data_IF_819884876772
#
_entry.id   IF_819884876772
#
_cell.length_a   1.000
_cell.length_b   1.000
_cell.length_c   1.000
_cell.angle_alpha   90.00
_cell.angle_beta   90.00
_cell.angle_gamma   90.00
#
_symmetry.space_group_name_H-M   'P 1'
#
loop_
_entity.id
_entity.type
_entity.pdbx_description
1 polymer ?
#
# COMPACT_ATOMS: atom_id res chain seq x y z
N UNK A 1 -25.98 46.24 -6.50
CA UNK A 1 -26.87 45.23 -6.07
C UNK A 1 -26.37 45.42 -4.53
N UNK A 2 -27.45 45.34 -3.78
CA UNK A 2 -27.49 45.36 -2.54
C UNK A 2 -26.99 44.37 -1.77
N UNK A 3 -25.29 44.86 -0.76
CA UNK A 3 -24.88 43.88 0.35
C UNK A 3 -26.26 43.78 1.24
N UNK A 4 -26.85 42.74 1.33
CA UNK A 4 -28.07 42.64 2.47
C UNK A 4 -26.34 42.31 3.55
N UNK A 5 -27.19 42.75 4.48
CA UNK A 5 -25.98 42.75 6.08
C UNK A 5 -26.42 41.29 6.21
N UNK A 6 -25.04 40.77 7.02
CA UNK A 6 -25.09 39.53 6.54
C UNK A 6 -25.60 39.38 8.35
N UNK A 7 -26.50 38.89 8.87
CA UNK A 7 -26.98 38.42 9.80
C UNK A 7 -25.66 38.05 11.00
N UNK A 8 -25.84 38.61 12.17
CA UNK A 8 -24.37 37.92 12.95
C UNK A 8 -24.30 36.43 12.97
N UNK A 9 -23.10 36.04 12.47
CA UNK A 9 -22.90 34.88 12.22
C UNK A 9 -22.60 34.57 13.78
N UNK A 10 -23.06 33.04 14.10
CA UNK A 10 -22.70 32.49 15.09
C UNK A 10 -21.31 32.53 15.43
N UNK A 11 -20.74 32.22 16.27
CA UNK A 11 -19.03 32.65 16.70
C UNK A 11 -18.63 31.18 16.10
N UNK A 12 -19.23 30.16 16.21
CA UNK A 12 -18.85 28.72 15.66
C UNK A 12 -18.42 28.95 14.57
N UNK A 13 -19.58 29.66 13.31
CA UNK A 13 -19.42 29.34 12.28
C UNK A 13 -18.08 30.55 11.48
N UNK A 14 -17.92 31.60 12.28
CA UNK A 14 -16.90 32.53 12.08
C UNK A 14 -15.74 31.94 12.37
N UNK A 15 -15.49 31.34 13.30
CA UNK A 15 -14.36 30.47 13.59
C UNK A 15 -13.75 29.32 12.40
N UNK A 16 -14.78 28.85 12.21
CA UNK A 16 -15.06 27.67 10.87
C UNK A 16 -14.12 28.58 9.67
N UNK A 17 -15.06 29.43 9.18
CA UNK A 17 -14.67 30.11 8.30
C UNK A 17 -12.79 30.60 8.09
N UNK A 18 -12.77 31.20 9.52
CA UNK A 18 -11.60 31.95 10.04
C UNK A 18 -10.35 30.57 9.39
N UNK A 19 -10.23 29.62 9.88
CA UNK A 19 -9.84 28.06 9.72
C UNK A 19 -9.49 27.81 8.38
N UNK A 20 -10.52 27.87 7.22
CA UNK A 20 -11.13 27.44 6.40
C UNK A 20 -10.24 28.17 5.43
N UNK A 21 -9.99 29.57 5.99
CA UNK A 21 -9.21 29.96 5.14
C UNK A 21 -8.09 30.29 5.21
N UNK A 22 -7.71 30.33 6.75
CA UNK A 22 -6.15 29.88 7.04
C UNK A 22 -5.68 28.45 6.49
N UNK A 23 -6.17 27.19 6.84
CA UNK A 23 -5.69 26.03 5.97
C UNK A 23 -5.47 26.41 4.84
N UNK A 24 -6.34 27.01 4.43
CA UNK A 24 -6.42 27.24 2.26
C UNK A 24 -5.43 28.14 2.29
N UNK A 25 -4.98 29.12 2.94
CA UNK A 25 -3.58 29.84 2.76
C UNK A 25 -2.13 29.28 3.21
N UNK A 26 -2.39 28.33 4.21
CA UNK A 26 -1.38 27.34 4.01
C UNK A 26 -1.05 26.46 3.59
N UNK A 27 -1.84 25.44 2.73
CA UNK A 27 -1.85 24.47 1.70
C UNK A 27 -1.08 25.50 0.49
N UNK A 28 -1.50 26.41 0.20
CA UNK A 28 -1.03 27.31 -0.69
C UNK A 28 0.06 27.69 -1.09
N UNK A 29 0.84 28.09 -0.11
CA UNK A 29 2.19 28.55 0.40
C UNK A 29 2.58 27.04 0.50
N UNK A 30 2.09 26.01 1.12
CA UNK A 30 2.88 24.73 1.14
C UNK A 30 3.18 23.90 -0.71
N UNK A 31 2.08 24.36 -1.68
CA UNK A 31 1.80 23.33 -2.57
C UNK A 31 3.73 24.77 -3.11
N UNK A 32 3.46 26.21 -3.31
CA UNK A 32 4.33 26.85 -3.59
C UNK A 32 5.93 26.33 -3.52
N UNK A 33 5.88 26.26 -2.39
CA UNK A 33 7.33 25.44 -1.90
C UNK A 33 7.70 24.24 -2.18
N UNK A 34 6.97 23.54 -2.38
CA UNK A 34 7.01 21.93 -2.80
C UNK A 34 7.11 22.24 -4.60
N UNK A 35 6.75 22.65 -5.19
CA UNK A 35 7.08 22.59 -6.93
C UNK A 35 8.36 23.76 -6.51
N UNK A 36 8.56 24.70 -5.81
CA UNK A 36 10.05 25.31 -5.99
C UNK A 36 11.35 24.29 -5.39
N UNK A 37 10.98 23.78 -4.39
CA UNK A 37 11.76 22.70 -3.64
C UNK A 37 12.03 21.33 -5.02
N UNK A 38 10.92 21.27 -5.98
CA UNK A 38 11.29 20.26 -6.60
C UNK A 38 12.09 20.50 -7.70
N UNK A 39 12.61 21.84 -8.13
CA UNK A 39 12.90 22.76 -9.02
C UNK A 39 14.61 23.03 -8.77
N UNK A 40 14.63 22.82 -7.31
CA UNK A 40 15.46 22.84 -6.99
C UNK A 40 16.48 21.67 -6.81
N UNK A 41 15.79 20.71 -6.37
CA UNK A 41 16.27 19.05 -6.32
C UNK A 41 16.50 18.13 -7.27
N UNK A 42 15.89 18.87 -8.29
CA UNK A 42 16.20 18.15 -9.44
C UNK A 42 17.72 19.49 -10.24
N UNK A 43 17.75 20.67 -10.17
CA UNK A 43 19.21 21.31 -10.47
C UNK A 43 20.05 20.09 -9.69
N UNK A 44 19.93 20.28 -8.20
CA UNK A 44 21.26 18.97 -7.44
C UNK A 44 21.51 17.81 -8.18
N UNK A 45 20.04 17.53 -8.87
CA UNK A 45 20.31 15.60 -8.94
C UNK A 45 20.77 16.07 -10.48
N UNK A 46 20.58 16.71 -11.06
CA UNK A 46 21.04 17.26 -12.52
C UNK A 46 19.89 16.68 -13.29
N UNK A 47 18.48 16.18 -12.94
CA UNK A 47 17.26 15.64 -13.38
C UNK A 47 16.85 17.00 -14.31
N UNK A 48 15.77 16.97 -15.10
CA UNK A 48 14.65 17.97 -15.78
C UNK A 48 13.74 17.81 -14.61
N UNK A 49 13.09 18.80 -14.55
CA UNK A 49 12.52 19.22 -13.20
C UNK A 49 10.54 18.50 -13.63
N UNK A 50 10.49 19.12 -15.12
CA UNK A 50 9.32 18.33 -15.48
C UNK A 50 9.15 16.64 -15.83
N UNK A 51 10.24 16.38 -16.07
CA UNK A 51 9.96 14.90 -15.89
C UNK A 51 10.35 14.32 -14.89
N UNK A 52 10.83 14.55 -13.88
CA UNK A 52 10.74 13.84 -12.28
C UNK A 52 9.24 13.44 -11.75
N UNK A 53 10.06 11.99 -11.24
CA UNK A 53 8.70 11.32 -10.90
C UNK A 53 8.75 11.36 -9.53
N UNK A 54 7.86 11.06 -8.92
CA UNK A 54 7.99 10.90 -6.89
C UNK A 54 9.15 10.34 -6.39
N UNK A 55 9.31 8.89 -7.19
CA UNK A 55 10.11 8.11 -6.71
C UNK A 55 11.67 8.68 -6.80
N UNK A 56 12.04 9.03 -8.07
CA UNK A 56 13.12 9.78 -8.12
C UNK A 56 13.29 11.34 -7.10
N UNK A 57 12.50 11.44 -6.52
CA UNK A 57 12.83 12.37 -5.37
C UNK A 57 12.47 11.87 -4.31
N UNK A 58 12.01 10.24 -4.16
CA UNK A 58 12.10 9.51 -3.03
C UNK A 58 13.65 9.11 -2.58
N UNK A 59 14.07 8.37 -3.90
CA UNK A 59 15.05 8.43 -4.01
C UNK A 59 16.75 9.06 -3.66
N UNK A 60 16.37 10.41 -4.05
CA UNK A 60 17.29 11.65 -4.21
C UNK A 60 17.01 11.87 -2.67
N UNK A 61 16.29 12.04 -1.99
CA UNK A 61 15.96 12.47 -0.81
C UNK A 61 16.79 11.03 0.29
N UNK A 62 16.51 10.30 -0.76
CA UNK A 62 17.40 8.93 0.53
C UNK A 62 18.77 8.85 0.55
N UNK A 63 19.69 9.63 -0.70
CA UNK A 63 20.75 10.06 -1.02
C UNK A 63 21.09 10.77 -0.22
N UNK A 64 20.85 12.10 -0.52
CA UNK A 64 21.10 13.53 0.25
C UNK A 64 20.84 13.51 2.02
N UNK A 65 19.73 12.61 2.24
CA UNK A 65 19.69 12.71 3.53
C UNK A 65 19.50 10.97 4.18
N UNK A 66 20.67 10.84 4.37
CA UNK A 66 20.85 9.15 4.68
C UNK A 66 20.07 9.09 6.18
N UNK A 67 19.01 8.40 6.38
CA UNK A 67 18.54 7.90 7.70
C UNK A 67 18.77 6.97 7.87
N UNK A 68 19.59 6.18 8.99
CA UNK A 68 19.22 4.67 9.35
C UNK A 68 18.42 4.77 10.16
N UNK A 69 16.93 5.31 10.43
CA UNK A 69 16.19 4.94 11.16
C UNK A 69 14.91 4.11 10.37
N UNK A 70 14.97 2.83 11.54
CA UNK A 70 14.09 1.65 11.32
C UNK A 70 12.45 1.71 11.44
N UNK A 71 12.21 3.22 11.42
CA UNK A 71 10.77 3.44 11.01
C UNK A 71 10.53 4.23 10.26
N UNK A 72 9.81 3.56 9.29
CA UNK A 72 10.24 4.34 7.99
C UNK A 72 9.03 5.96 7.64
N UNK A 73 8.25 6.28 8.72
CA UNK A 73 7.75 7.09 9.44
C UNK A 73 8.41 8.63 9.55
N UNK A 74 8.91 7.80 10.47
CA UNK A 74 10.49 8.95 11.31
C UNK A 74 11.86 9.31 9.98
N UNK A 75 11.56 8.89 9.13
CA UNK A 75 12.31 9.21 7.95
C UNK A 75 12.55 10.35 7.59
N UNK A 76 13.56 11.44 6.79
CA UNK A 76 13.44 12.51 5.72
C UNK A 76 12.35 12.20 4.48
N UNK A 77 11.36 12.87 4.35
CA UNK A 77 10.36 12.70 3.15
C UNK A 77 9.89 14.23 2.56
N UNK A 78 10.40 14.23 1.07
CA UNK A 78 9.76 15.04 0.47
C UNK A 78 7.97 14.92 -0.27
N UNK A 79 6.60 14.87 0.03
CA UNK A 79 5.95 14.71 -0.96
C UNK A 79 5.20 16.20 -0.67
N UNK A 80 3.80 15.75 -2.18
CA UNK A 80 2.90 16.85 -1.99
C UNK A 80 2.29 17.16 -0.64
N UNK A 81 1.64 18.04 -0.37
CA UNK A 81 0.65 18.47 0.75
C UNK A 81 -0.03 17.78 0.90
N UNK A 82 -0.82 18.04 0.19
CA UNK A 82 -2.12 16.92 -0.04
C UNK A 82 -2.16 15.17 0.66
N UNK A 83 -0.97 14.82 0.38
CA UNK A 83 -0.89 13.85 1.36
C UNK A 83 -0.06 13.75 2.59
N UNK A 84 0.56 14.73 2.52
CA UNK A 84 1.57 14.49 4.25
C UNK A 84 0.50 15.34 5.69
N UNK A 85 -0.24 16.47 5.16
CA UNK A 85 -0.86 17.52 5.93
C UNK A 85 -2.02 16.96 6.26
N UNK A 86 -2.72 17.12 7.18
CA UNK A 86 -3.78 16.44 8.10
C UNK A 86 -5.33 17.49 6.59
N UNK A 87 -6.19 16.54 6.54
CA UNK A 87 -7.10 16.71 5.84
C UNK A 87 -8.27 17.26 6.72
N UNK A 88 -8.06 18.40 6.20
CA UNK A 88 -9.26 19.44 6.64
C UNK A 88 -10.85 18.96 6.73
N UNK A 89 -11.49 18.94 7.94
CA UNK A 89 -13.15 18.59 7.43
C UNK A 89 -13.85 20.24 6.96
N UNK A 90 -13.61 20.32 6.10
CA UNK A 90 -14.63 21.20 4.98
C UNK A 90 -16.25 20.48 5.12
N UNK A 91 -17.15 21.47 5.30
CA UNK A 91 -18.65 21.39 5.39
C UNK A 91 -18.99 22.10 3.71
N UNK A 92 -19.73 21.17 3.18
CA UNK A 92 -20.05 21.27 2.01
C UNK A 92 -21.18 22.14 1.94
N UNK A 93 -21.91 22.93 1.46
CA UNK A 93 -22.93 23.06 0.92
C UNK A 93 -22.92 23.90 -0.35
N UNK A 94 -24.55 24.05 -0.77
CA UNK A 94 -24.66 24.73 -2.29
C UNK A 94 -25.21 25.94 -2.26
N UNK A 95 -25.12 26.90 -3.03
CA UNK A 95 -25.06 28.12 -3.27
C UNK A 95 -26.28 28.76 -2.83
N UNK A 96 -27.12 28.24 -2.29
CA UNK A 96 -28.58 28.31 -1.36
C UNK A 96 -27.60 27.89 0.31
N UNK A 97 -26.75 27.88 0.42
CA UNK A 97 -26.56 27.51 1.72
C UNK A 97 -27.32 26.10 2.30
N UNK A 98 -27.53 25.07 1.69
CA UNK A 98 -28.11 23.72 1.95
C UNK A 98 -26.84 22.86 1.63
N UNK A 99 -26.74 22.64 3.25
CA UNK A 99 -25.85 20.95 3.39
C UNK A 99 -26.06 20.36 2.01
N UNK A 100 -24.74 19.28 1.28
CA UNK A 100 -24.55 18.34 0.62
C UNK A 100 -25.16 17.12 0.95
N UNK A 101 -24.81 16.74 1.92
CA UNK A 101 -24.86 15.69 2.79
C UNK A 101 -26.42 15.82 3.67
N UNK A 102 -27.29 14.82 3.21
CA UNK A 102 -28.57 14.55 3.86
C UNK A 102 -28.52 14.32 5.26
N UNK A 103 -27.22 13.67 5.63
CA UNK A 103 -26.69 13.12 7.18
C UNK A 103 -25.78 14.36 7.70
N UNK A 104 -25.87 15.52 7.35
CA UNK A 104 -25.18 17.01 7.95
C UNK A 104 -25.95 17.02 9.28
N UNK A 105 -27.14 17.28 9.47
CA UNK A 105 -27.29 17.44 10.66
C UNK A 105 -27.71 16.41 11.67
N UNK A 106 -26.98 15.03 11.50
CA UNK A 106 -25.92 14.27 12.75
C UNK A 106 -25.57 14.64 13.43
N UNK A 107 -24.78 15.67 13.30
CA UNK A 107 -23.28 15.93 13.95
C UNK A 107 -22.24 15.05 13.56
N UNK A 108 -22.50 14.09 12.82
CA UNK A 108 -21.41 12.77 12.70
C UNK A 108 -21.65 12.10 11.65
N UNK A 109 -22.25 12.71 10.01
CA UNK A 109 -22.48 12.28 8.93
C UNK A 109 -21.52 11.08 8.88
N UNK A 110 -20.46 11.40 8.69
CA UNK A 110 -19.27 10.18 8.43
C UNK A 110 -19.62 8.69 9.32
N UNK A 111 -19.93 8.76 10.12
CA UNK A 111 -20.34 7.80 11.44
C UNK A 111 -21.48 7.21 11.11
N UNK A 112 -22.89 7.80 10.64
CA UNK A 112 -24.27 7.28 10.25
C UNK A 112 -23.99 7.05 8.99
N UNK A 113 -23.31 7.19 7.69
CA UNK A 113 -22.52 6.79 7.03
C UNK A 113 -22.57 5.49 6.75
N UNK A 114 -21.77 5.33 7.39
CA UNK A 114 -20.57 3.71 8.12
C UNK A 114 -21.82 2.97 8.62
N UNK A 115 -22.27 3.27 9.65
CA UNK A 115 -23.74 2.72 10.21
C UNK A 115 -24.81 2.13 8.67
N UNK A 116 -24.75 3.15 8.23
CA UNK A 116 -25.75 2.85 6.82
C UNK A 116 -24.93 1.75 5.95
N UNK A 117 -23.67 2.05 6.09
CA UNK A 117 -22.78 1.23 5.12
C UNK A 117 -23.23 -0.24 5.74
N UNK A 118 -22.78 -0.93 7.15
CA UNK A 118 -23.13 -2.30 7.80
C UNK A 118 -24.22 -2.46 7.71
N UNK A 119 -25.52 -1.89 7.95
CA UNK A 119 -26.57 -2.31 7.45
C UNK A 119 -27.01 -2.67 5.95
N UNK A 120 -25.71 -1.72 5.28
CA UNK A 120 -26.08 -2.47 3.38
C UNK A 120 -25.44 -3.45 3.42
N UNK A 121 -24.21 -4.36 4.00
CA UNK A 121 -23.69 -5.59 4.22
C UNK A 121 -24.66 -6.23 4.62
N UNK A 122 -25.26 -6.58 6.03
CA UNK A 122 -26.36 -7.50 6.44
C UNK A 122 -27.33 -7.69 4.94
N UNK A 123 -27.81 -6.75 4.63
CA UNK A 123 -28.70 -6.47 3.19
C UNK A 123 -27.90 -7.23 2.32
N UNK A 124 -26.59 -7.33 2.16
CA UNK A 124 -26.36 -8.18 0.40
C UNK A 124 -26.00 -9.49 1.32
N UNK A 125 -25.46 -9.70 2.30
CA UNK A 125 -25.56 -10.97 3.13
C UNK A 125 -27.03 -11.80 2.98
N UNK A 126 -27.90 -10.94 3.37
CA UNK A 126 -29.39 -11.44 3.59
C UNK A 126 -29.71 -12.07 1.74
N UNK A 127 -29.32 -10.71 0.49
CA UNK A 127 -29.58 -11.12 -0.73
C UNK A 127 -28.81 -12.28 -1.43
N UNK A 128 -27.48 -12.60 -1.09
CA UNK A 128 -26.87 -13.73 -1.81
C UNK A 128 -27.84 -15.18 -0.88
N UNK A 129 -28.29 -14.80 0.59
CA UNK A 129 -29.13 -15.96 1.18
C UNK A 129 -30.32 -16.72 0.54
N UNK A 130 -30.59 -15.37 -0.83
CA UNK A 130 -32.12 -15.59 -1.08
C UNK A 130 -31.92 -16.57 -2.14
N UNK A 131 -33.18 -17.49 -2.49
CA UNK A 131 -33.16 -18.33 -3.58
C UNK A 131 -33.63 -17.63 -4.84
N UNK A 132 -32.88 -17.76 -5.75
CA UNK A 132 -32.26 -16.64 -7.09
C UNK A 132 -32.06 -15.39 -6.92
N UNK A 133 -30.77 -15.55 -5.65
CA UNK A 133 -30.04 -14.56 -5.96
C UNK A 133 -28.62 -14.47 -6.96
N UNK A 134 -28.52 -15.27 -7.99
CA UNK A 134 -27.63 -15.47 -9.49
C UNK A 134 -28.33 -14.35 -10.52
N UNK A 135 -29.78 -14.06 -10.41
CA UNK A 135 -29.96 -13.20 -10.98
C UNK A 135 -29.48 -11.84 -10.86
N UNK A 136 -29.09 -11.13 -9.69
CA UNK A 136 -28.56 -10.17 -9.27
C UNK A 136 -26.81 -10.35 -9.19
N UNK A 137 -26.83 -11.78 -9.96
CA UNK A 137 -25.18 -11.78 -9.72
C UNK A 137 -24.30 -10.45 -10.29
N UNK A 138 -24.85 -9.60 -11.31
CA UNK A 138 -23.95 -8.49 -12.05
C UNK A 138 -23.52 -7.48 -10.72
N UNK A 139 -25.24 -6.82 -9.94
CA UNK A 139 -24.84 -6.19 -8.91
C UNK A 139 -24.37 -6.43 -7.89
N UNK A 140 -24.20 -7.50 -7.12
CA UNK A 140 -23.72 -7.99 -6.31
C UNK A 140 -22.21 -7.71 -6.64
N UNK A 141 -21.32 -8.04 -7.63
CA UNK A 141 -20.30 -8.43 -7.93
C UNK A 141 -19.59 -6.95 -8.19
N UNK A 142 -20.40 -5.89 -8.30
CA UNK A 142 -20.05 -4.05 -8.61
C UNK A 142 -19.40 -3.42 -7.27
N UNK A 143 -20.04 -3.89 -6.09
CA UNK A 143 -19.65 -3.88 -4.54
C UNK A 143 -18.72 -4.66 -4.15
N UNK A 144 -17.89 -5.77 -4.83
CA UNK A 144 -16.83 -6.61 -4.11
C UNK A 144 -15.89 -6.00 -5.13
N UNK A 145 -15.08 -5.95 -4.25
CA UNK A 145 -13.67 -5.94 -4.34
C UNK A 145 -12.42 -7.06 -4.55
N UNK A 146 -11.97 -7.58 -5.92
CA UNK A 146 -11.15 -8.63 -5.95
C UNK A 146 -9.84 -8.73 -4.57
N UNK A 147 -9.85 -9.95 -3.93
CA UNK A 147 -8.62 -9.68 -3.33
C UNK A 147 -7.48 -10.38 -3.76
N UNK A 148 -6.96 -9.38 -3.90
CA UNK A 148 -5.67 -10.29 -4.67
C UNK A 148 -4.67 -11.44 -3.35
N UNK A 149 -5.36 -12.74 -3.78
CA UNK A 149 -4.50 -13.81 -3.30
C UNK A 149 -3.30 -13.30 -3.51
N UNK A 150 -2.02 -13.16 -2.74
CA UNK A 150 -0.47 -12.84 -2.56
C UNK A 150 0.30 -14.35 -3.07
N UNK A 151 -0.63 -14.54 -3.97
CA UNK A 151 -0.09 -16.01 -5.04
C UNK A 151 0.58 -15.37 -5.89
N UNK A 152 1.78 -14.93 -6.41
CA UNK A 152 2.81 -15.00 -7.16
C UNK A 152 2.74 -16.63 -7.80
N UNK A 153 2.11 -16.65 -8.70
CA UNK A 153 2.23 -18.20 -9.09
C UNK A 153 1.89 -19.31 -8.58
N UNK A 154 1.75 -19.62 -7.14
CA UNK A 154 1.42 -20.60 -6.36
C UNK A 154 0.30 -20.87 -5.25
N UNK A 155 -0.40 -21.15 -5.87
CA UNK A 155 -1.72 -21.33 -4.89
C UNK A 155 -1.09 -22.69 -3.58
N UNK A 156 -0.03 -23.00 -3.42
CA UNK A 156 0.14 -24.33 -2.39
C UNK A 156 1.59 -24.72 -2.43
N UNK A 157 2.10 -25.21 -1.38
CA UNK A 157 3.05 -25.92 -1.47
C UNK A 157 4.78 -24.58 -1.78
N UNK A 158 5.86 -25.62 -1.32
CA UNK A 158 7.22 -24.79 -1.53
C UNK A 158 7.38 -24.24 -3.40
N UNK A 159 8.50 -23.95 -3.36
CA UNK A 159 9.01 -22.94 -4.67
C UNK A 159 9.63 -24.33 -5.21
N UNK A 160 9.01 -25.01 -6.28
CA UNK A 160 9.78 -26.26 -6.90
C UNK A 160 11.13 -25.28 -7.87
N UNK A 161 12.06 -25.72 -7.23
CA UNK A 161 13.46 -25.17 -8.08
C UNK A 161 13.70 -25.01 -9.68
N UNK A 162 14.52 -24.21 -10.40
CA UNK A 162 14.38 -24.65 -12.24
C UNK A 162 15.34 -25.54 -12.09
N UNK A 163 15.28 -26.64 -12.62
CA UNK A 163 16.19 -27.77 -13.30
C UNK A 163 17.20 -27.53 -14.37
N UNK A 164 17.77 -27.23 -14.24
CA UNK A 164 19.60 -27.16 -15.22
C UNK A 164 19.85 -28.32 -15.65
N UNK A 165 20.12 -28.29 -17.06
CA UNK A 165 20.94 -29.18 -17.41
C UNK A 165 22.62 -29.03 -17.57
N UNK A 166 23.10 -29.84 -16.66
CA UNK A 166 24.38 -30.13 -16.77
C UNK A 166 25.42 -30.06 -18.05
N UNK A 167 26.38 -29.53 -18.78
CA UNK A 167 26.72 -29.56 -19.85
C UNK A 167 27.59 -31.12 -20.16
N UNK A 168 28.01 -31.16 -18.66
CA UNK A 168 29.19 -32.88 -19.00
C UNK A 168 28.58 -33.71 -19.12
N UNK A 169 27.51 -34.02 -18.35
CA UNK A 169 26.97 -35.32 -18.15
C UNK A 169 25.40 -35.80 -18.20
N UNK A 170 25.14 -34.18 -19.61
CA UNK A 170 23.83 -34.41 -19.77
C UNK A 170 22.64 -34.26 -19.08
N UNK A 171 22.54 -34.34 -17.55
CA UNK A 171 21.45 -35.24 -16.71
C UNK A 171 21.11 -33.72 -15.67
N UNK A 172 20.09 -33.72 -15.90
CA UNK A 172 19.12 -32.84 -15.44
C UNK A 172 19.55 -32.72 -13.91
N UNK A 173 19.09 -31.11 -13.14
CA UNK A 173 20.03 -31.02 -11.89
C UNK A 173 19.30 -29.80 -11.22
N UNK A 174 18.71 -29.98 -10.32
CA UNK A 174 18.15 -29.47 -9.39
C UNK A 174 19.29 -28.64 -8.29
N UNK A 175 19.54 -27.42 -8.00
CA UNK A 175 19.97 -26.73 -6.90
C UNK A 175 19.30 -25.79 -5.99
N UNK A 176 19.27 -26.72 -4.53
CA UNK A 176 17.95 -26.05 -3.80
C UNK A 176 19.38 -24.95 -2.75
N UNK A 177 19.37 -23.98 -1.79
CA UNK A 177 19.79 -23.80 -0.55
C UNK A 177 18.76 -23.81 0.42
N UNK A 178 19.01 -24.29 1.68
CA UNK A 178 18.39 -24.63 2.53
C UNK A 178 19.02 -23.71 3.74
N UNK A 179 18.36 -23.78 4.79
CA UNK A 179 18.88 -23.05 6.12
C UNK A 179 18.30 -24.20 7.23
N UNK A 180 19.07 -24.80 8.09
CA UNK A 180 18.51 -25.51 9.63
C UNK A 180 19.15 -24.76 10.54
N UNK A 181 18.73 -24.08 11.62
CA UNK A 181 18.92 -22.86 12.70
C UNK A 181 20.12 -22.21 12.02
N UNK A 182 21.48 -22.37 12.36
CA UNK A 182 22.46 -21.68 12.02
C UNK A 182 23.25 -22.09 10.97
N UNK A 183 22.87 -23.05 10.48
CA UNK A 183 23.46 -24.40 9.39
C UNK A 183 23.39 -24.00 8.00
N UNK A 184 23.86 -23.57 6.55
CA UNK A 184 23.13 -23.21 5.67
C UNK A 184 23.53 -23.91 4.96
N UNK A 185 22.58 -25.20 3.84
CA UNK A 185 23.12 -25.55 2.88
C UNK A 185 22.72 -25.62 1.25
N UNK A 186 24.32 -26.24 0.09
CA UNK A 186 23.56 -25.85 -0.83
C UNK A 186 23.17 -27.50 -1.11
N UNK A 187 22.38 -27.76 -1.54
CA UNK A 187 22.14 -29.10 -2.18
C UNK A 187 22.23 -29.25 -3.34
N UNK A 188 22.71 -29.96 -4.60
CA UNK A 188 22.55 -30.26 -5.86
C UNK A 188 21.85 -31.60 -5.89
N UNK A 189 20.80 -31.96 -6.36
CA UNK A 189 20.21 -33.33 -6.77
C UNK A 189 19.89 -33.10 -8.35
N UNK A 190 20.79 -34.70 -8.52
CA UNK A 190 20.99 -35.22 -10.34
C UNK A 190 19.65 -35.97 -9.86
N UNK A 191 18.80 -35.63 -11.67
CA UNK A 191 18.11 -36.77 -11.82
C UNK A 191 18.80 -38.17 -12.27
N UNK A 192 18.13 -39.36 -11.95
CA UNK A 192 18.44 -40.82 -12.31
C UNK A 192 19.69 -41.49 -11.41
N UNK A 193 19.73 -41.03 -9.86
CA UNK A 193 20.68 -41.64 -9.32
C UNK A 193 20.75 -42.95 -8.61
N UNK A 194 21.95 -43.27 -8.29
CA UNK A 194 22.28 -44.59 -7.66
C UNK A 194 21.89 -44.49 -5.89
N UNK A 195 21.32 -43.23 -5.49
CA UNK A 195 21.22 -43.10 -3.76
C UNK A 195 22.83 -43.00 -3.51
N UNK A 196 23.46 -41.74 -4.28
CA UNK A 196 24.95 -41.29 -3.33
C UNK A 196 24.74 -40.40 -3.15
N UNK A 197 25.19 -40.34 -1.17
CA UNK A 197 25.28 -38.90 -1.26
C UNK A 197 27.09 -38.67 -1.09
N UNK A 198 27.03 -37.52 -1.18
CA UNK A 198 28.21 -36.58 -1.20
C UNK A 198 27.69 -35.31 -0.07
N UNK A 199 28.25 -35.18 1.02
CA UNK A 199 28.64 -34.28 1.99
C UNK A 199 29.71 -34.09 2.11
N UNK A 200 30.45 -32.82 1.59
CA UNK A 200 31.53 -32.11 0.80
C UNK A 200 33.04 -33.30 1.28
N UNK A 201 32.62 -34.19 0.47
CA UNK A 201 33.58 -35.25 0.37
C UNK A 201 33.24 -36.62 1.79
N UNK A 202 32.71 -36.44 2.44
CA UNK A 202 32.07 -37.50 3.62
C UNK A 202 30.70 -38.06 3.05
N UNK A 203 30.65 -39.62 3.22
CA UNK A 203 29.34 -40.01 2.82
C UNK A 203 28.58 -40.44 4.03
N UNK A 204 27.26 -40.36 3.53
CA UNK A 204 26.53 -40.62 4.95
C UNK A 204 26.58 -41.21 6.03
N UNK A 205 27.27 -42.42 6.14
CA UNK A 205 27.56 -43.11 6.63
C UNK A 205 28.25 -42.69 7.88
N UNK A 206 29.21 -41.98 7.48
CA UNK A 206 30.04 -40.75 8.95
C UNK A 206 29.15 -39.78 9.66
N UNK A 207 27.82 -39.50 9.09
CA UNK A 207 26.98 -38.88 9.94
C UNK A 207 25.63 -39.19 10.76
N UNK A 208 25.95 -40.98 10.98
CA UNK A 208 25.64 -41.63 11.86
C UNK A 208 24.68 -41.39 13.10
N UNK A 209 25.69 -40.57 14.14
CA UNK A 209 25.05 -39.92 15.13
C UNK A 209 23.86 -38.26 15.27
N UNK A 210 23.83 -38.25 13.93
CA UNK A 210 22.72 -37.34 13.36
C UNK A 210 21.58 -37.81 13.15
N UNK A 211 21.87 -39.37 12.23
CA UNK A 211 21.07 -39.64 11.50
C UNK A 211 19.76 -40.53 12.30
N UNK A 212 20.60 -41.14 13.47
CA UNK A 212 19.90 -41.84 14.30
C UNK A 212 19.14 -40.51 15.69
N UNK A 213 19.14 -39.59 14.97
CA UNK A 213 17.93 -38.53 15.95
C UNK A 213 16.93 -37.99 15.45
#
# INVERSE_FOLDING_TARGET
MEEKSLKKIGRALETYIKLSKDHAAMMARERADFELGRRHLANMMNLDAHTMTQDDIDAAICYLFPSGLFDLKARPVMRPPDEIMPKFRSLSFDEEGRPKDSRFFTLHPKFYKLLSYAHLLMAFDYLISLPSSAVEEKFIMQYREPLAASTKSKLFGPAVPEVKVCPKTQRRVATVRTRCKDTMVSVKVSDAGTGKFDIDGLALHDFRHLVAR
#
